data_IF_701027078543
#
_entry.id   IF_701027078543
#
_cell.length_a   1.000
_cell.length_b   1.000
_cell.length_c   1.000
_cell.angle_alpha   90.00
_cell.angle_beta   90.00
_cell.angle_gamma   90.00
#
_symmetry.space_group_name_H-M   'P 1'
#
loop_
_entity.id
_entity.type
_entity.pdbx_description
1 polymer ?
#
# COMPACT_ATOMS: atom_id res chain seq x y z
N UNK A 1 -12.32 -8.12 0.85
CA UNK A 1 -12.05 -7.03 0.35
C UNK A 1 -10.42 -6.66 -0.22
N UNK A 2 -9.98 -5.91 -1.35
CA UNK A 2 -8.69 -5.58 -1.48
C UNK A 2 -8.20 -4.48 -1.09
N UNK A 3 -6.94 -3.81 -0.65
CA UNK A 3 -6.15 -3.08 -0.37
C UNK A 3 -6.40 -1.71 -1.46
N UNK A 4 -6.30 -2.21 -3.25
CA UNK A 4 -6.24 -1.28 -4.06
C UNK A 4 -7.38 -1.69 -5.32
N UNK A 5 -7.13 -1.12 -5.88
CA UNK A 5 -8.17 -1.55 -7.44
C UNK A 5 -7.31 -2.88 -8.02
N UNK A 6 -7.93 -3.95 -8.76
CA UNK A 6 -7.25 -5.03 -8.23
C UNK A 6 -5.65 -4.58 -9.64
N UNK A 7 -4.65 -5.38 -9.81
CA UNK A 7 -3.44 -4.64 -10.10
C UNK A 7 -2.56 -6.41 -9.89
N UNK A 8 -1.55 -6.17 -10.59
CA UNK A 8 -0.62 -7.71 -10.69
C UNK A 8 -0.29 -8.63 -9.39
N UNK A 9 -0.25 -7.55 -7.97
CA UNK A 9 -0.14 -8.11 -7.05
C UNK A 9 -0.96 -9.01 -6.27
N UNK A 10 -2.51 -8.81 -6.87
CA UNK A 10 -3.57 -9.62 -6.48
C UNK A 10 -3.88 -10.60 -7.29
N UNK A 11 -2.85 -10.72 -8.23
CA UNK A 11 -2.61 -12.34 -9.13
C UNK A 11 -2.62 -13.83 -8.04
N UNK A 12 -2.21 -13.54 -7.04
CA UNK A 12 -2.53 -15.31 -6.19
C UNK A 12 -3.94 -15.61 -5.95
N UNK A 13 -4.72 -14.64 -5.53
CA UNK A 13 -6.45 -14.46 -5.48
C UNK A 13 -7.06 -14.36 -6.68
N UNK A 14 -6.76 -13.79 -7.58
CA UNK A 14 -7.38 -13.61 -8.52
C UNK A 14 -7.29 -15.05 -9.27
N UNK A 15 -6.18 -15.51 -9.46
CA UNK A 15 -5.74 -16.73 -10.21
C UNK A 15 -6.48 -18.19 -9.14
N UNK A 16 -6.30 -18.18 -7.84
CA UNK A 16 -7.03 -19.43 -7.24
C UNK A 16 -8.88 -19.03 -7.73
N UNK A 17 -9.66 -17.77 -7.74
CA UNK A 17 -10.49 -18.07 -8.15
C UNK A 17 -11.06 -18.91 -9.48
N UNK A 18 -10.09 -17.72 -10.20
CA UNK A 18 -10.30 -18.53 -11.86
C UNK A 18 -10.36 -20.08 -11.84
N UNK A 19 -9.32 -20.49 -11.60
CA UNK A 19 -8.63 -21.40 -11.66
C UNK A 19 -9.33 -22.55 -10.40
N UNK A 20 -10.44 -22.09 -9.91
CA UNK A 20 -11.58 -23.19 -9.24
C UNK A 20 -11.19 -23.49 -7.70
N UNK A 21 -9.82 -22.60 -7.11
CA UNK A 21 -9.03 -23.41 -6.20
C UNK A 21 -9.89 -23.06 -4.79
N UNK A 22 -10.70 -22.12 -4.60
CA UNK A 22 -11.89 -21.93 -3.77
C UNK A 22 -12.90 -23.03 -3.70
N UNK A 23 -13.70 -22.53 -4.58
CA UNK A 23 -14.87 -23.86 -4.90
C UNK A 23 -14.46 -25.14 -5.02
N UNK A 24 -13.20 -25.77 -5.15
CA UNK A 24 -12.22 -27.11 -4.81
C UNK A 24 -12.70 -27.23 -2.99
N UNK A 25 -12.25 -25.84 -2.77
CA UNK A 25 -11.95 -25.73 -0.98
C UNK A 25 -13.14 -25.68 -0.58
N UNK A 26 -14.71 -25.52 -1.27
CA UNK A 26 -16.01 -25.57 -0.60
C UNK A 26 -16.29 -24.44 0.11
N UNK A 27 -15.32 -22.95 -0.82
CA UNK A 27 -15.67 -21.56 0.03
C UNK A 27 -16.24 -20.41 -1.96
N UNK A 28 -17.27 -20.23 -1.04
CA UNK A 28 -17.64 -19.06 -2.26
C UNK A 28 -16.98 -17.58 -1.41
N UNK A 29 -15.93 -17.25 -2.49
CA UNK A 29 -15.10 -15.86 -2.16
C UNK A 29 -15.71 -14.25 -2.95
N UNK A 30 -16.23 -13.70 -2.75
CA UNK A 30 -16.28 -12.50 -3.33
C UNK A 30 -15.50 -11.22 -3.41
N UNK A 31 -14.56 -10.82 -4.05
CA UNK A 31 -13.67 -10.60 -4.38
C UNK A 31 -14.27 -8.51 -4.96
N UNK A 32 -13.81 -8.00 -3.76
CA UNK A 32 -14.17 -6.20 -3.82
C UNK A 32 -13.17 -5.71 -3.53
N UNK A 33 -12.59 -4.46 -4.76
CA UNK A 33 -12.50 -3.48 -4.54
C UNK A 33 -12.82 -2.48 -3.32
N UNK A 34 -11.93 -1.69 -2.80
CA UNK A 34 -12.24 -0.26 -1.79
C UNK A 34 -12.96 0.90 -2.80
N UNK A 35 -13.74 1.79 -2.27
CA UNK A 35 -13.95 2.67 -2.80
C UNK A 35 -13.03 3.85 -2.39
N UNK A 36 -12.64 3.71 -1.31
CA UNK A 36 -11.47 4.40 -0.79
C UNK A 36 -10.86 3.48 -0.46
N UNK A 37 -8.86 3.99 -0.61
CA UNK A 37 -7.66 3.15 -0.24
C UNK A 37 -7.39 3.25 1.35
N UNK A 38 -8.61 4.13 2.49
CA UNK A 38 -8.24 4.51 3.50
C UNK A 38 -9.45 3.13 4.40
N UNK A 39 -10.28 2.21 3.15
CA UNK A 39 -11.70 1.44 3.71
C UNK A 39 -11.60 0.36 4.51
N UNK A 40 -10.27 -0.72 3.53
CA UNK A 40 -10.27 -1.76 3.96
C UNK A 40 -10.00 -2.61 5.59
N UNK A 41 -9.02 -1.80 6.40
CA UNK A 41 -9.10 -2.04 7.60
C UNK A 41 -10.39 -1.54 8.33
N UNK A 42 -10.93 -0.73 8.18
CA UNK A 42 -11.86 -0.15 9.00
C UNK A 42 -13.86 -0.89 8.74
N UNK A 43 -13.72 -1.62 7.45
CA UNK A 43 -14.61 -2.12 6.75
C UNK A 43 -14.29 -4.02 7.67
N UNK A 44 -13.15 -4.09 7.65
CA UNK A 44 -13.08 -5.34 8.57
C UNK A 44 -13.18 -5.26 9.78
N UNK A 45 -12.76 -4.62 10.39
CA UNK A 45 -12.72 -4.02 11.67
C UNK A 45 -14.28 -3.94 12.21
N UNK A 46 -15.43 -3.59 11.48
CA UNK A 46 -16.25 -3.50 11.88
C UNK A 46 -17.42 -4.44 11.25
N UNK A 47 -16.61 -5.77 10.78
CA UNK A 47 -17.27 -6.87 10.37
C UNK A 47 -17.82 -6.91 9.14
N UNK A 48 -18.13 -5.77 8.06
CA UNK A 48 -18.79 -5.13 6.80
C UNK A 48 -17.77 -6.48 5.68
N UNK A 49 -17.00 -6.81 6.07
CA UNK A 49 -15.89 -7.89 5.38
C UNK A 49 -15.85 -9.39 6.09
N UNK A 50 -15.21 -9.96 6.00
CA UNK A 50 -14.58 -11.48 6.37
C UNK A 50 -12.71 -11.06 6.58
N UNK A 51 -12.48 -10.33 5.51
CA UNK A 51 -10.84 -10.82 5.32
C UNK A 51 -10.56 -9.26 4.30
N UNK A 52 -9.15 -8.95 4.49
CA UNK A 52 -8.99 -7.61 3.66
C UNK A 52 -7.36 -8.01 3.30
N UNK A 53 -6.69 -7.38 2.41
CA UNK A 53 -5.48 -7.11 2.30
C UNK A 53 -5.14 -5.58 2.47
N UNK A 54 -3.72 -5.47 3.26
CA UNK A 54 -3.57 -4.50 3.90
C UNK A 54 -2.28 -4.45 4.16
N UNK A 55 -1.35 -3.28 4.67
CA UNK A 55 -0.15 -3.58 5.20
C UNK A 55 0.40 -3.53 6.69
N UNK A 56 1.37 -4.60 6.02
CA UNK A 56 2.19 -4.82 7.83
C UNK A 56 2.50 -3.29 8.69
N UNK A 57 3.26 -2.70 7.98
CA UNK A 57 3.71 -0.99 8.74
C UNK A 57 1.99 -0.37 8.77
N UNK A 58 0.88 -0.79 8.46
CA UNK A 58 -0.02 -0.37 8.51
C UNK A 58 -1.06 -1.11 9.44
N UNK A 59 -1.16 -2.22 9.86
CA UNK A 59 -1.44 -2.84 10.90
C UNK A 59 -1.22 -2.71 11.98
N UNK A 60 0.02 -2.19 11.96
CA UNK A 60 1.12 -2.13 13.68
C UNK A 60 0.24 -0.60 13.94
N UNK A 61 0.38 0.08 13.48
CA UNK A 61 -0.59 1.28 13.61
C UNK A 61 -1.77 1.46 14.38
N UNK A 62 -2.53 0.69 13.48
CA UNK A 62 -4.28 0.48 13.75
C UNK A 62 -4.13 -0.82 14.90
N UNK A 63 -3.44 -2.04 14.74
CA UNK A 63 -3.65 -2.41 16.60
C UNK A 63 -3.58 -1.74 17.46
N UNK A 64 -1.87 -0.88 17.55
CA UNK A 64 -1.67 0.24 18.56
C UNK A 64 -2.77 1.36 18.50
N UNK A 65 -3.81 1.82 17.43
CA UNK A 65 -4.92 2.47 18.22
C UNK A 65 -5.79 1.82 18.43
N UNK A 66 -6.19 0.54 18.66
CA UNK A 66 -7.45 -0.65 19.01
C UNK A 66 -8.27 -1.04 18.35
N UNK A 67 -7.64 -0.80 16.69
CA UNK A 67 -8.69 -1.71 16.04
C UNK A 67 -8.24 -3.33 15.90
N UNK A 68 -9.41 -4.06 16.37
CA UNK A 68 -9.28 -5.50 16.22
C UNK A 68 -8.96 -6.24 15.10
N UNK A 69 -7.46 -6.40 14.85
CA UNK A 69 -7.34 -6.83 13.34
C UNK A 69 -5.80 -7.46 14.04
N UNK A 70 -6.03 -8.71 13.05
CA UNK A 70 -4.59 -9.78 12.72
C UNK A 70 -4.43 -10.08 11.60
N UNK A 71 -2.82 -10.17 11.60
CA UNK A 71 -2.67 -10.85 9.87
C UNK A 71 -2.68 -12.53 10.58
N UNK A 72 -3.18 -13.15 9.16
CA UNK A 72 -3.53 -14.77 9.13
C UNK A 72 -2.30 -14.91 7.91
N UNK A 73 -2.08 -14.34 7.04
CA UNK A 73 -1.16 -14.59 5.69
C UNK A 73 -0.25 -13.41 5.37
N UNK A 74 0.86 -13.80 4.81
CA UNK A 74 1.58 -12.44 3.80
C UNK A 74 1.58 -13.30 2.32
N UNK A 75 1.08 -12.02 1.68
CA UNK A 75 1.02 -12.33 -0.13
C UNK A 75 1.89 -11.99 -0.85
N UNK A 76 2.94 -10.73 -0.08
CA UNK A 76 4.08 -10.18 -0.84
C UNK A 76 5.25 -10.16 0.32
N UNK A 77 6.11 -10.66 0.63
CA UNK A 77 7.10 -10.73 1.66
C UNK A 77 8.44 -9.57 1.61
N UNK A 78 8.22 -8.63 1.21
CA UNK A 78 9.16 -7.81 0.65
C UNK A 78 8.16 -6.26 0.56
N UNK A 79 9.43 -5.19 0.83
CA UNK A 79 8.69 -3.67 0.70
C UNK A 79 8.38 -3.44 -1.38
N UNK A 80 7.32 -3.43 -1.44
CA UNK A 80 6.87 -2.81 -2.99
C UNK A 80 6.85 -1.16 -2.64
N UNK A 81 6.93 -0.43 -1.75
CA UNK A 81 6.31 0.79 -1.82
C UNK A 81 7.62 1.31 -2.17
N UNK A 82 7.49 2.62 -2.69
CA UNK A 82 8.92 3.46 -3.13
C UNK A 82 8.74 5.00 -2.96
N UNK A 83 9.31 6.02 -2.95
CA UNK A 83 9.22 7.33 -3.24
C UNK A 83 9.51 7.06 -4.96
N UNK A 84 8.47 7.64 -5.75
CA UNK A 84 8.37 7.76 -6.92
C UNK A 84 8.52 9.30 -7.33
N UNK A 85 9.63 9.23 -8.43
CA UNK A 85 9.45 10.79 -8.86
C UNK A 85 9.86 10.71 -10.12
N UNK A 86 9.89 11.78 -11.24
CA UNK A 86 10.21 11.99 -12.33
C UNK A 86 11.84 11.74 -12.59
N UNK A 87 11.89 10.55 -13.98
CA UNK A 87 13.27 10.04 -13.96
C UNK A 87 14.12 11.89 -14.00
N UNK A 88 13.99 12.90 -15.04
CA UNK A 88 14.74 13.82 -15.44
C UNK A 88 13.62 15.30 -14.55
N UNK A 89 13.13 14.70 -13.06
CA UNK A 89 13.13 15.70 -12.45
C UNK A 89 14.00 16.35 -11.73
N UNK A 90 13.31 17.41 -10.57
CA UNK A 90 14.24 17.99 -9.48
C UNK A 90 14.67 17.33 -8.61
N UNK A 91 13.90 16.16 -8.32
CA UNK A 91 14.25 15.23 -7.14
C UNK A 91 14.67 14.33 -7.42
N UNK A 92 16.14 14.07 -6.53
CA UNK A 92 17.23 13.38 -7.47
C UNK A 92 17.22 11.87 -5.78
N UNK A 93 16.75 12.77 -4.96
CA UNK A 93 17.16 11.72 -3.65
C UNK A 93 15.94 12.78 -2.33
N UNK A 94 16.29 12.00 -1.16
CA UNK A 94 15.36 12.66 0.20
C UNK A 94 15.56 14.09 0.39
N UNK A 95 17.15 14.15 0.23
CA UNK A 95 17.16 15.51 0.57
C UNK A 95 16.37 16.94 -0.06
N UNK A 96 16.37 16.53 -1.74
CA UNK A 96 15.58 17.30 -2.43
C UNK A 96 14.13 17.75 -2.07
N UNK A 97 13.26 17.22 -1.18
CA UNK A 97 11.84 17.12 -1.09
C UNK A 97 12.09 18.13 -0.23
N UNK A 98 12.72 19.19 0.33
CA UNK A 98 12.44 20.13 1.40
C UNK A 98 12.06 21.64 0.30
N UNK A 99 10.84 21.79 0.72
CA UNK A 99 9.75 22.79 0.52
C UNK A 99 9.26 22.28 -1.05
N UNK A 100 8.97 20.66 -1.35
CA UNK A 100 8.55 19.97 -1.90
C UNK A 100 7.29 19.60 -1.44
N UNK A 101 6.18 19.34 -3.14
CA UNK A 101 4.76 18.99 -2.66
C UNK A 101 4.96 16.82 -2.73
N UNK A 102 4.94 16.04 -1.79
CA UNK A 102 4.74 14.87 -1.84
C UNK A 102 3.31 14.51 -1.61
N UNK A 103 2.88 13.67 -2.59
CA UNK A 103 1.62 12.82 -2.91
C UNK A 103 1.27 11.27 -2.02
N UNK A 104 0.20 11.28 -1.62
CA UNK A 104 0.15 10.16 -0.75
C UNK A 104 -1.49 9.77 -0.79
N UNK A 105 -1.50 8.24 -0.44
CA UNK A 105 -2.81 7.61 -0.72
C UNK A 105 -3.63 7.07 0.40
N UNK A 106 -2.57 6.74 1.38
CA UNK A 106 -2.56 5.64 2.42
C UNK A 106 -2.54 6.58 3.32
N UNK A 107 -3.49 7.24 4.48
CA UNK A 107 -3.33 8.25 5.40
C UNK A 107 -2.51 7.57 7.00
N UNK A 108 -1.83 7.93 7.84
CA UNK A 108 -0.60 7.08 8.64
C UNK A 108 0.32 6.43 7.95
N UNK A 109 -0.22 5.64 7.65
CA UNK A 109 1.22 4.79 7.38
C UNK A 109 2.44 5.47 6.41
N UNK A 110 1.67 6.23 5.22
CA UNK A 110 2.86 7.04 4.54
C UNK A 110 3.52 7.85 4.93
N UNK A 111 2.69 8.32 6.09
CA UNK A 111 3.88 9.77 6.69
C UNK A 111 4.19 9.31 7.85
N UNK A 112 4.07 8.51 8.44
CA UNK A 112 5.12 7.27 8.96
C UNK A 112 6.30 7.32 8.17
N UNK A 113 6.47 6.50 7.09
CA UNK A 113 7.86 6.28 6.36
C UNK A 113 7.76 7.38 5.72
N UNK A 114 7.38 8.48 5.39
CA UNK A 114 8.00 9.69 5.16
C UNK A 114 8.84 10.30 6.21
N UNK A 115 8.03 10.43 7.35
CA UNK A 115 8.88 11.07 8.25
C UNK A 115 10.35 10.72 8.66
N UNK A 116 10.04 9.49 9.13
CA UNK A 116 11.78 8.41 8.73
C UNK A 116 12.49 8.54 7.31
N UNK A 117 11.84 8.81 6.77
CA UNK A 117 13.15 9.25 5.70
C UNK A 117 13.65 10.08 5.81
N UNK A 118 13.07 11.19 6.05
CA UNK A 118 13.57 12.51 5.93
C UNK A 118 14.19 12.44 7.31
N UNK A 119 13.81 11.94 8.42
CA UNK A 119 14.78 12.08 9.58
C UNK A 119 15.90 11.81 9.22
N UNK A 120 16.51 10.86 8.40
CA UNK A 120 17.56 10.71 7.69
C UNK A 120 18.40 11.58 6.91
N UNK A 121 17.74 12.36 6.15
CA UNK A 121 18.16 13.19 5.82
C UNK A 121 18.32 14.50 6.16
N UNK A 122 17.80 15.03 7.38
CA UNK A 122 18.32 15.84 8.58
C UNK A 122 16.62 16.94 8.27
N UNK A 123 15.64 16.17 7.59
CA UNK A 123 14.94 17.06 7.08
C UNK A 123 13.15 16.87 8.37
N UNK A 124 12.43 17.21 8.23
CA UNK A 124 11.17 16.72 9.24
C UNK A 124 9.72 16.92 8.07
N UNK A 125 8.48 16.10 8.70
CA UNK A 125 7.52 16.63 7.80
C UNK A 125 7.53 18.00 7.78
N UNK A 126 7.81 18.89 8.29
CA UNK A 126 7.00 20.60 8.01
C UNK A 126 8.03 20.93 7.34
N UNK A 127 8.99 20.01 6.92
CA UNK A 127 9.93 20.89 5.75
C UNK A 127 9.19 20.13 3.99
N UNK A 128 8.17 19.53 3.99
CA UNK A 128 7.52 19.19 3.14
C UNK A 128 5.64 19.40 2.94
N UNK A 129 4.84 19.50 1.69
CA UNK A 129 4.08 19.49 1.96
C UNK A 129 3.18 18.16 1.34
N UNK A 130 2.30 17.69 2.31
CA UNK A 130 1.92 16.22 1.78
C UNK A 130 0.63 16.61 1.75
N UNK A 131 0.88 15.78 0.63
CA UNK A 131 -0.99 16.05 -0.10
C UNK A 131 -1.57 14.53 -0.65
N UNK A 132 -2.97 14.20 -0.18
CA UNK A 132 -3.64 13.29 0.05
C UNK A 132 -3.73 13.29 -2.13
N UNK A 133 -3.52 12.89 -2.41
CA UNK A 133 -3.80 11.99 -3.80
C UNK A 133 -5.09 11.21 -3.99
N UNK A 134 -5.33 10.66 -3.31
CA UNK A 134 -6.13 9.27 -3.51
C UNK A 134 -5.72 8.50 -4.54
N UNK A 135 -6.36 7.60 -5.38
CA UNK A 135 -6.31 7.00 -6.86
C UNK A 135 -5.03 7.43 -7.46
N UNK A 136 -4.90 8.76 -7.26
CA UNK A 136 -4.04 9.01 -8.71
C UNK A 136 -2.68 9.67 -8.49
N UNK A 137 -2.12 8.67 -7.82
CA UNK A 137 -0.49 8.65 -7.69
C UNK A 137 0.26 8.87 -8.92
N UNK A 138 0.58 8.21 -9.78
CA UNK A 138 1.17 8.37 -10.72
C UNK A 138 0.75 9.75 -12.17
N UNK A 139 -0.81 10.15 -12.17
CA UNK A 139 -1.38 10.84 -12.50
C UNK A 139 -0.72 12.51 -11.74
N UNK A 140 -0.89 12.35 -10.55
CA UNK A 140 -0.55 14.05 -9.91
C UNK A 140 0.91 13.53 -10.01
N UNK A 141 1.68 12.98 -10.13
CA UNK A 141 3.17 12.98 -10.59
C UNK A 141 3.51 13.54 -11.99
N UNK A 142 2.73 12.92 -12.78
CA UNK A 142 3.47 13.32 -14.23
C UNK A 142 2.45 14.21 -14.58
N UNK A 143 1.46 15.00 -14.49
CA UNK A 143 0.90 15.95 -14.01
C UNK A 143 1.96 17.62 -13.81
N UNK A 144 2.69 17.03 -12.75
CA UNK A 144 3.50 18.25 -11.86
C UNK A 144 2.73 18.85 -10.82
N UNK A 145 1.41 17.86 -10.58
CA UNK A 145 0.75 18.58 -9.00
C UNK A 145 1.43 18.49 -8.00
N UNK A 146 2.21 17.26 -7.75
CA UNK A 146 3.05 17.04 -6.90
C UNK A 146 4.55 16.65 -7.39
N UNK A 147 5.54 17.08 -6.42
CA UNK A 147 6.56 16.32 -7.50
C UNK A 147 6.97 14.75 -6.76
N UNK A 148 7.07 14.60 -5.72
CA UNK A 148 7.02 12.80 -5.67
C UNK A 148 5.61 12.59 -5.11
N UNK A 149 5.87 10.82 -4.93
CA UNK A 149 5.04 10.49 -4.74
C UNK A 149 5.28 9.51 -3.85
N UNK A 150 4.60 9.02 -2.41
CA UNK A 150 4.99 7.69 -1.85
C UNK A 150 3.44 6.90 -1.78
N UNK A 151 3.90 5.39 -1.50
CA UNK A 151 2.36 4.81 -1.56
C UNK A 151 2.60 3.62 -3.02
N UNK A 152 3.53 4.27 -4.11
CA UNK A 152 3.40 3.37 -5.60
C UNK A 152 4.18 2.45 -4.90
N UNK A 153 3.75 1.13 -5.57
CA UNK A 153 4.79 0.02 -5.81
C UNK A 153 5.25 -0.41 -7.31
N UNK A 154 6.93 -0.45 -6.97
CA UNK A 154 7.99 -0.42 -7.98
C UNK A 154 8.02 -1.20 -8.67
N UNK A 155 6.75 -2.40 -8.56
CA UNK A 155 6.37 -3.28 -9.84
C UNK A 155 5.47 -2.67 -10.95
N UNK A 156 4.95 -1.96 -10.48
CA UNK A 156 3.44 -1.52 -10.85
C UNK A 156 3.80 -0.08 -11.65
N UNK A 157 3.59 1.22 -10.47
CA UNK A 157 3.22 2.23 -10.69
C UNK A 157 4.68 3.06 -11.83
N UNK A 158 5.85 2.16 -12.17
CA UNK A 158 6.53 2.86 -13.26
C UNK A 158 6.71 2.39 -14.21
N UNK A 159 5.71 1.20 -14.47
CA UNK A 159 5.08 0.70 -15.86
C UNK A 159 3.67 1.16 -16.32
N UNK A 160 3.22 1.59 -15.38
CA UNK A 160 2.11 2.13 -15.54
C UNK A 160 2.15 3.67 -16.23
N UNK A 161 3.17 4.16 -16.06
CA UNK A 161 3.84 5.89 -16.00
C UNK A 161 4.74 5.53 -17.29
N UNK A 162 4.97 4.51 -17.77
CA UNK A 162 6.08 4.06 -18.96
C UNK A 162 4.97 3.70 -20.35
N UNK A 163 4.07 3.43 -19.60
CA UNK A 163 3.08 3.10 -21.39
C UNK A 163 2.54 4.42 -21.43
N UNK A 164 2.19 5.34 -20.60
CA UNK A 164 1.56 6.61 -20.30
C UNK A 164 2.64 7.69 -21.04
N UNK A 165 3.89 7.04 -21.53
CA UNK A 165 4.99 7.94 -21.81
C UNK A 165 5.99 9.05 -21.03
N UNK A 166 5.51 8.69 -19.85
CA UNK A 166 6.59 8.89 -18.62
C UNK A 166 7.77 8.28 -18.39
N UNK A 167 9.10 8.78 -17.70
CA UNK A 167 9.60 8.11 -17.36
C UNK A 167 9.75 8.17 -15.90
N UNK A 168 9.38 7.33 -14.71
CA UNK A 168 9.48 7.56 -13.08
C UNK A 168 10.74 7.05 -13.05
N UNK A 169 11.25 7.30 -11.63
CA UNK A 169 12.69 6.99 -10.70
C UNK A 169 11.50 6.43 -9.75
N UNK A 170 12.20 5.32 -8.79
CA UNK A 170 11.84 4.77 -7.81
C UNK A 170 13.31 5.05 -6.57
N UNK A 171 12.63 5.85 -5.92
CA UNK A 171 13.56 5.47 -4.62
C UNK A 171 13.33 3.84 -3.53
N UNK A 172 14.18 3.38 -3.09
CA UNK A 172 13.41 2.26 -2.16
C UNK A 172 13.39 2.55 -1.01
N UNK A 173 12.48 2.35 -0.40
CA UNK A 173 12.25 2.41 1.01
C UNK A 173 13.30 1.96 1.96
N UNK A 174 13.52 0.73 1.65
CA UNK A 174 14.24 0.07 2.40
C UNK A 174 16.52 0.77 2.17
N UNK A 175 15.85 1.21 1.18
CA UNK A 175 17.52 1.91 1.25
C UNK A 175 16.97 3.05 1.49
N UNK A 176 16.14 4.11 2.04
CA UNK A 176 16.02 5.64 2.52
C UNK A 176 16.11 4.85 4.38
N UNK A 177 16.34 3.60 4.60
CA UNK A 177 16.73 3.34 6.51
C UNK A 177 15.25 2.95 6.69
N UNK A 178 14.29 2.55 6.19
CA UNK A 178 12.94 1.81 6.72
C UNK A 178 13.49 0.18 6.51
N UNK A 179 12.91 -0.25 7.67
CA UNK A 179 13.51 -1.53 7.36
C UNK A 179 12.86 -2.60 6.64
N UNK A 180 13.23 -3.67 6.59
CA UNK A 180 12.45 -4.64 5.72
C UNK A 180 11.36 -5.05 6.04
N UNK A 181 9.93 -4.89 5.58
CA UNK A 181 8.97 -5.38 5.82
C UNK A 181 7.95 -6.12 4.95
N UNK A 182 6.97 -6.96 5.37
CA UNK A 182 6.23 -7.76 4.70
C UNK A 182 4.65 -6.81 3.55
N UNK A 183 5.07 -6.57 2.93
CA UNK A 183 4.19 -5.54 2.22
C UNK A 183 2.57 -5.42 1.96
N UNK A 184 2.25 -6.88 1.45
CA UNK A 184 0.79 -7.04 1.22
C UNK A 184 0.53 -8.39 2.48
N UNK A 185 -0.21 -8.08 3.18
CA UNK A 185 -0.64 -9.32 3.91
C UNK A 185 -2.32 -9.36 4.00
N UNK A 186 -2.68 -10.48 4.44
CA UNK A 186 -4.07 -10.89 4.48
C UNK A 186 -4.08 -10.72 6.31
N UNK A 187 -5.93 -9.53 6.60
CA UNK A 187 -6.16 -9.45 7.91
C UNK A 187 -7.15 -10.34 7.97
N UNK A 188 -7.46 -10.73 8.87
CA UNK A 188 -8.90 -10.43 9.71
C UNK A 188 -9.10 -10.31 10.75
N UNK A 189 -10.48 -10.16 11.49
CA UNK A 189 -11.17 -9.76 13.14
C UNK A 189 -10.98 -11.02 13.61
N UNK A 190 -10.27 -10.86 14.78
CA UNK A 190 -9.80 -12.21 16.10
C UNK A 190 -10.94 -12.27 15.97
N UNK A 191 -12.53 -11.61 16.44
CA UNK A 191 -13.76 -12.31 17.64
C UNK A 191 -14.80 -13.23 16.35
N UNK A 192 -14.06 -13.29 14.86
CA UNK A 192 -14.95 -14.17 14.11
C UNK A 192 -14.25 -15.78 13.80
N UNK A 193 -14.93 -16.18 14.80
CA UNK A 193 -14.83 -18.00 15.32
C UNK A 193 -15.29 -18.87 13.81
N UNK A 194 -15.67 -18.05 13.15
CA UNK A 194 -16.34 -18.89 11.76
C UNK A 194 -15.16 -18.65 10.80
N UNK A 195 -14.11 -18.32 10.91
CA UNK A 195 -13.06 -18.12 9.31
C UNK A 195 -12.07 -19.54 9.85
N UNK A 196 -12.05 -19.84 10.97
CA UNK A 196 -11.16 -20.84 11.46
C UNK A 196 -11.71 -22.27 11.35
N UNK A 197 -12.83 -22.07 10.83
CA UNK A 197 -13.38 -23.71 10.57
C UNK A 197 -12.91 -24.03 9.37
N UNK A 198 -11.97 -23.54 7.91
CA UNK A 198 -12.08 -23.71 6.71
C UNK A 198 -10.57 -23.40 6.23
N UNK A 199 -10.01 -23.52 7.41
CA UNK A 199 -8.10 -23.92 6.88
C UNK A 199 -7.36 -25.09 7.95
N UNK A 200 -8.30 -26.07 7.28
CA UNK A 200 -8.28 -27.70 8.03
C UNK A 200 -6.25 -27.28 6.95
N UNK A 201 -5.78 -28.28 7.71
CA UNK A 201 -4.31 -28.59 7.69
C UNK A 201 -3.67 -29.70 6.79
#
# INVERSE_FOLDING_TARGET
MLDWFVNPDHAPIIVAQELGFFADAGLTVDIAAPADPADPPRMLASGQVDLAVGYQPQLHLQVHEGLPLTRVATLVATPLNCLTVMADGPVQGIADLKGRKVGYSVPGMETVLMGAMLDRAGLTLDDVELVNVGWSLSPALMSGQVDATLGGFRNFELTQMRLEGAEGRCLFVEEQGIPAYDELILLANPPQPTIWVGMGY
#
